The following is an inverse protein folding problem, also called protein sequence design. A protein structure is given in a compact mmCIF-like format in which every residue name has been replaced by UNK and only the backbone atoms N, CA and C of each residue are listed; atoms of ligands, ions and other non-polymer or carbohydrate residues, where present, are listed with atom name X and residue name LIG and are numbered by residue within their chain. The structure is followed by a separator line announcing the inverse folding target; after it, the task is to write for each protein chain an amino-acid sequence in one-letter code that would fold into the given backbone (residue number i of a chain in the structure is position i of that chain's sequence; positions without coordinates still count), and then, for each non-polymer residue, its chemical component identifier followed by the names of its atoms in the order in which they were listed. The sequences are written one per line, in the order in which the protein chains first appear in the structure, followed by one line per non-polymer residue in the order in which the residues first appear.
data_IF_867777470266
#
_entry.id   IF_867777470266
#
_cell.length_a   1.000
_cell.length_b   1.000
_cell.length_c   1.000
_cell.angle_alpha   90.00
_cell.angle_beta   90.00
_cell.angle_gamma   90.00
#
_symmetry.space_group_name_H-M   'P 1'
#
loop_
_entity.id
_entity.type
_entity.pdbx_description
1 polymer ?
#
# COMPACT_ATOMS: atom_id res chain seq x y z
N UNK A 1 33.40 1.84 -5.00
CA UNK A 1 32.74 3.45 -4.92
C UNK A 1 31.83 3.49 -6.24
N UNK A 2 30.53 3.37 -5.68
CA UNK A 2 29.22 3.50 -6.97
C UNK A 2 28.62 5.42 -6.67
N UNK A 3 29.44 6.00 -7.59
CA UNK A 3 29.26 7.23 -7.91
C UNK A 3 28.06 7.48 -8.06
N UNK A 4 27.04 8.16 -7.02
CA UNK A 4 25.92 8.67 -7.03
C UNK A 4 25.80 9.96 -8.09
N UNK A 5 25.41 9.58 -9.64
CA UNK A 5 25.27 10.01 -10.54
C UNK A 5 24.26 11.61 -10.05
N UNK A 6 24.90 12.39 -10.21
CA UNK A 6 24.53 13.67 -9.85
C UNK A 6 23.68 14.43 -11.40
N UNK A 7 22.55 13.39 -11.58
CA UNK A 7 21.23 14.39 -12.70
C UNK A 7 20.92 14.94 -11.60
N UNK A 8 21.12 16.30 -11.30
CA UNK A 8 20.92 17.66 -10.54
C UNK A 8 19.82 18.05 -11.65
N UNK A 9 18.93 17.01 -12.32
CA UNK A 9 17.90 17.19 -13.39
C UNK A 9 16.85 17.69 -12.27
N UNK A 10 16.25 18.78 -12.45
CA UNK A 10 15.04 19.44 -11.81
C UNK A 10 14.04 18.87 -12.18
N UNK A 11 13.89 17.49 -11.42
CA UNK A 11 12.61 16.98 -11.82
C UNK A 11 11.71 17.32 -10.68
N UNK A 12 10.29 18.23 -10.99
CA UNK A 12 9.40 17.95 -10.64
C UNK A 12 8.52 17.49 -9.94
N UNK A 13 8.52 16.85 -8.76
CA UNK A 13 7.19 15.32 -8.01
C UNK A 13 6.36 15.90 -7.34
N UNK A 14 5.05 15.24 -7.74
CA UNK A 14 4.43 15.51 -6.38
C UNK A 14 3.98 14.31 -6.01
N UNK A 15 4.84 14.35 -4.51
CA UNK A 15 4.47 13.35 -3.06
C UNK A 15 3.98 13.86 -2.22
N UNK A 16 3.81 12.40 -1.51
CA UNK A 16 3.34 12.88 -0.14
C UNK A 16 4.34 13.55 0.94
N UNK A 17 4.90 14.48 2.05
CA UNK A 17 5.13 14.35 3.14
C UNK A 17 4.48 14.41 4.03
N UNK A 18 5.17 13.67 4.98
CA UNK A 18 4.41 13.00 6.08
C UNK A 18 4.73 14.19 7.61
N UNK A 19 3.58 14.57 7.93
CA UNK A 19 3.34 15.03 9.17
C UNK A 19 2.13 14.19 9.97
N UNK A 20 2.18 14.72 11.68
CA UNK A 20 1.14 14.50 12.26
C UNK A 20 2.05 13.44 13.42
N UNK A 21 1.96 12.86 14.45
CA UNK A 21 2.24 12.53 15.91
C UNK A 21 2.69 10.65 15.18
N UNK A 22 3.31 10.09 15.85
CA UNK A 22 3.74 8.37 16.30
C UNK A 22 2.21 7.85 16.62
N UNK A 23 1.52 7.16 15.49
CA UNK A 23 0.38 6.72 15.65
C UNK A 23 -0.67 7.54 14.89
N UNK A 24 -0.28 8.48 14.45
CA UNK A 24 -1.40 9.33 14.15
C UNK A 24 -0.64 10.30 12.51
N UNK A 25 -0.35 9.86 11.38
CA UNK A 25 -0.06 9.64 10.30
C UNK A 25 -1.29 10.74 9.64
N UNK A 26 -0.29 12.34 9.42
CA UNK A 26 -0.99 13.14 8.33
C UNK A 26 -0.35 13.31 6.77
N UNK A 27 -0.73 13.32 5.98
CA UNK A 27 -0.19 13.55 4.96
C UNK A 27 -0.62 15.09 3.96
N UNK A 28 0.76 15.81 3.70
CA UNK A 28 0.24 16.90 2.66
C UNK A 28 0.83 16.42 1.60
N UNK A 29 0.08 16.83 0.28
CA UNK A 29 0.36 16.43 -0.97
C UNK A 29 1.50 17.67 -1.58
N UNK A 30 2.95 17.53 -1.53
CA UNK A 30 3.54 18.35 -2.05
C UNK A 30 4.05 18.55 -3.45
N UNK A 31 4.54 19.40 -4.15
CA UNK A 31 4.95 19.44 -4.93
C UNK A 31 6.38 20.46 -5.07
N UNK A 32 7.88 19.49 -5.08
CA UNK A 32 9.35 19.90 -4.85
C UNK A 32 9.30 18.97 -5.59
N UNK A 33 11.39 19.54 -5.85
CA UNK A 33 11.89 19.30 -6.43
C UNK A 33 12.24 17.70 -5.39
N UNK A 34 12.56 16.76 -6.96
CA UNK A 34 12.65 15.22 -6.43
C UNK A 34 14.13 15.43 -5.55
N UNK A 35 14.99 16.22 -5.41
CA UNK A 35 16.03 16.18 -4.71
C UNK A 35 16.03 16.23 -3.36
N UNK A 36 15.18 17.81 -3.20
CA UNK A 36 14.36 18.13 -1.95
C UNK A 36 13.97 17.41 -0.88
N UNK A 37 14.24 17.33 0.78
CA UNK A 37 13.78 16.74 1.44
C UNK A 37 12.52 15.85 1.69
N UNK A 38 12.34 14.76 2.12
CA UNK A 38 11.07 14.35 2.33
C UNK A 38 9.69 15.74 2.52
N UNK A 39 10.26 15.95 3.94
CA UNK A 39 8.88 16.88 4.93
C UNK A 39 9.72 18.51 4.33
N UNK A 40 10.58 18.72 4.10
CA UNK A 40 11.54 20.05 3.71
C UNK A 40 10.94 20.84 3.06
N UNK A 41 11.69 21.47 2.01
CA UNK A 41 11.18 22.71 1.09
C UNK A 41 10.48 22.09 -0.27
N UNK A 42 9.11 22.84 -0.43
CA UNK A 42 8.11 22.46 -1.52
C UNK A 42 7.81 23.87 -2.32
N UNK A 43 7.54 23.64 -3.21
CA UNK A 43 7.25 25.07 -4.35
C UNK A 43 5.82 25.08 -3.68
N UNK A 44 4.86 24.34 -3.37
CA UNK A 44 3.77 24.57 -3.39
C UNK A 44 3.00 23.22 -2.87
N UNK A 45 1.73 23.23 -2.12
CA UNK A 45 0.88 22.22 -1.20
C UNK A 45 -0.16 22.46 -2.06
N UNK A 46 -1.06 21.17 -2.81
CA UNK A 46 -1.53 20.83 -3.64
C UNK A 46 -2.82 20.29 -3.56
N UNK A 47 -2.90 19.76 -1.99
CA UNK A 47 -4.20 18.88 -1.47
C UNK A 47 -3.19 18.05 0.27
N UNK A 48 -4.43 17.27 0.79
CA UNK A 48 -3.93 16.45 1.97
C UNK A 48 -4.50 15.29 2.09
N UNK A 49 -3.84 13.88 2.49
CA UNK A 49 -4.45 13.11 2.72
C UNK A 49 -4.35 12.62 4.33
N UNK A 50 -5.47 12.24 5.14
CA UNK A 50 -5.79 11.57 5.51
C UNK A 50 -5.76 9.67 6.04
N UNK A 51 -5.07 9.06 6.26
CA UNK A 51 -5.19 7.63 6.21
C UNK A 51 -6.16 7.14 6.74
N UNK A 52 -6.38 7.73 8.04
CA UNK A 52 -7.12 6.88 9.32
C UNK A 52 -8.76 7.73 8.63
N UNK A 53 -9.62 6.44 8.63
CA UNK A 53 -10.52 6.82 8.88
C UNK A 53 -10.98 7.43 9.59
N UNK A 54 -12.15 8.17 9.62
CA UNK A 54 -13.14 8.89 10.67
C UNK A 54 -14.23 8.26 10.69
N UNK A 55 -14.99 8.86 11.48
CA UNK A 55 -16.51 8.25 11.93
C UNK A 55 -17.37 8.17 10.63
N UNK A 56 -16.95 7.97 9.23
CA UNK A 56 -17.35 8.15 7.93
C UNK A 56 -16.95 6.90 7.46
N UNK A 57 -15.80 6.22 8.26
CA UNK A 57 -15.49 5.34 7.68
C UNK A 57 -14.79 5.34 6.62
N UNK A 58 -14.07 6.50 6.00
CA UNK A 58 -13.87 7.06 4.82
C UNK A 58 -12.15 7.39 5.35
N UNK A 59 -11.28 7.75 4.21
CA UNK A 59 -10.20 8.25 4.02
C UNK A 59 -10.26 9.43 3.16
N UNK A 60 -9.88 10.64 4.18
CA UNK A 60 -9.98 12.48 3.74
C UNK A 60 -9.06 12.27 2.83
N UNK A 61 -9.58 12.37 1.43
CA UNK A 61 -8.65 13.40 0.02
C UNK A 61 -8.66 14.76 -0.03
N UNK A 62 -8.28 15.64 0.14
CA UNK A 62 -8.51 17.11 -0.40
C UNK A 62 -7.57 17.19 -1.50
N UNK A 63 -8.17 17.63 -2.78
CA UNK A 63 -7.26 18.08 -3.85
C UNK A 63 -7.67 19.26 -4.32
N UNK A 64 -6.44 20.16 -4.70
CA UNK A 64 -6.57 21.30 -5.58
C UNK A 64 -6.66 21.19 -6.90
N UNK A 65 -7.32 20.18 -7.64
CA UNK A 65 -7.76 19.73 -8.95
C UNK A 65 -6.92 20.61 -10.13
N UNK A 66 -7.12 21.62 -10.07
CA UNK A 66 -6.60 22.75 -11.13
C UNK A 66 -5.15 22.96 -11.09
N UNK A 67 -4.52 23.27 -9.77
CA UNK A 67 -2.79 23.44 -9.29
C UNK A 67 -2.65 21.92 -9.59
N UNK A 68 -3.02 20.96 -9.44
CA UNK A 68 -2.86 19.41 -9.85
C UNK A 68 -2.53 19.58 -11.16
N UNK A 69 -3.86 19.56 -12.36
CA UNK A 69 -3.51 19.84 -13.78
C UNK A 69 -2.27 20.27 -14.82
N UNK A 70 -2.31 21.46 -13.47
CA UNK A 70 -1.00 22.47 -14.23
C UNK A 70 0.29 22.12 -14.02
N UNK A 71 0.60 21.52 -12.70
CA UNK A 71 1.95 20.78 -12.23
C UNK A 71 2.40 19.47 -13.41
N UNK A 72 0.84 18.55 -13.77
CA UNK A 72 1.26 17.28 -14.14
C UNK A 72 1.54 18.14 -15.85
N UNK A 73 1.07 18.91 -16.60
CA UNK A 73 1.14 19.56 -17.57
C UNK A 73 2.44 20.26 -17.58
N UNK A 74 3.08 20.82 -16.61
CA UNK A 74 4.16 21.31 -16.14
C UNK A 74 5.48 19.89 -16.38
N UNK A 75 5.33 18.77 -16.35
CA UNK A 75 5.68 17.16 -16.35
C UNK A 75 6.39 17.35 -14.95
N UNK A 76 5.49 17.72 -13.72
CA UNK A 76 5.55 17.20 -12.53
C UNK A 76 5.18 15.40 -12.58
N UNK A 77 5.86 14.42 -12.41
CA UNK A 77 5.95 13.02 -12.16
C UNK A 77 5.22 13.04 -10.50
N UNK A 78 3.49 12.41 -10.26
CA UNK A 78 2.98 12.12 -9.22
C UNK A 78 4.29 10.65 -8.74
N UNK A 79 4.59 10.49 -7.85
CA UNK A 79 4.86 9.27 -7.02
C UNK A 79 3.82 7.92 -7.22
N UNK A 80 3.79 6.79 -6.98
CA UNK A 80 3.17 6.04 -6.97
C UNK A 80 1.89 5.92 -6.55
N UNK A 81 1.78 6.20 -5.11
CA UNK A 81 0.60 6.28 -4.06
C UNK A 81 -0.34 7.61 -4.40
N UNK A 82 0.72 8.65 -4.69
CA UNK A 82 -0.18 10.12 -5.59
C UNK A 82 -0.97 9.65 -6.53
N UNK A 83 -0.19 9.02 -7.72
CA UNK A 83 -0.60 8.81 -8.48
C UNK A 83 -2.17 7.35 -8.30
N UNK A 84 -1.82 6.56 -7.62
CA UNK A 84 -3.37 6.11 -7.02
C UNK A 84 -4.21 6.57 -5.99
N UNK A 85 -3.60 7.94 -5.96
CA UNK A 85 -5.25 8.56 -5.37
C UNK A 85 -5.65 9.39 -6.23
N UNK A 86 -5.21 10.32 -7.12
CA UNK A 86 -5.35 10.90 -8.51
C UNK A 86 -6.16 10.17 -9.49
N UNK A 87 -5.72 9.09 -9.51
CA UNK A 87 -6.86 7.49 -9.70
C UNK A 87 -7.97 7.93 -9.49
N UNK A 88 -8.10 7.41 -8.00
CA UNK A 88 -9.34 7.09 -6.97
C UNK A 88 -10.38 7.99 -7.38
N UNK A 89 -9.65 9.80 -7.55
CA UNK A 89 -10.13 11.09 -7.66
C UNK A 89 -10.86 11.21 -9.15
N UNK A 90 -10.18 10.32 -10.11
CA UNK A 90 -10.71 10.56 -10.89
C UNK A 90 -9.80 11.65 -12.45
N UNK A 91 -8.44 11.73 -11.57
CA UNK A 91 -7.52 13.14 -12.50
C UNK A 91 -6.92 12.68 -13.10
N UNK A 92 -6.34 11.12 -12.89
CA UNK A 92 -5.53 10.48 -13.99
C UNK A 92 -6.37 8.90 -13.81
N UNK A 93 -5.82 7.90 -15.28
CA UNK A 93 -6.17 6.68 -15.30
C UNK A 93 -5.45 6.27 -14.00
N UNK A 94 -6.08 4.99 -13.53
CA UNK A 94 -5.85 4.38 -12.31
C UNK A 94 -4.59 3.36 -12.64
N UNK A 95 -3.82 3.55 -12.11
CA UNK A 95 -2.07 2.91 -12.30
C UNK A 95 -2.47 1.39 -12.20
N UNK A 96 -1.55 0.62 -12.54
CA UNK A 96 -1.66 -0.84 -12.46
C UNK A 96 -1.51 -0.89 -11.47
N UNK A 97 -2.61 -2.20 -11.16
CA UNK A 97 -2.06 -2.65 -9.63
C UNK A 97 -1.37 -3.84 -9.32
N UNK A 98 0.28 -3.40 -8.55
CA UNK A 98 0.84 -4.59 -8.72
C UNK A 98 -0.32 -5.49 -7.74
N UNK A 99 0.02 -7.03 -7.57
CA UNK A 99 -0.83 -7.42 -7.10
C UNK A 99 0.18 -7.76 -5.55
N UNK A 100 -0.28 -7.74 -4.42
CA UNK A 100 -0.03 -7.65 -3.34
C UNK A 100 0.28 -8.94 -2.84
N UNK A 101 -0.33 -10.02 -3.44
CA UNK A 101 0.64 -11.45 -3.32
C UNK A 101 2.10 -11.90 -3.42
N UNK A 102 2.45 -12.06 -2.54
CA UNK A 102 3.70 -12.71 -2.86
C UNK A 102 3.84 -13.65 -2.60
N UNK A 103 4.20 -14.69 -3.72
CA UNK A 103 4.34 -15.97 -3.63
C UNK A 103 5.45 -16.68 -2.50
N UNK A 104 4.51 -17.91 -2.02
CA UNK A 104 5.37 -18.34 -1.30
C UNK A 104 6.47 -19.08 -1.54
N UNK A 105 7.77 -18.41 -1.15
CA UNK A 105 8.79 -19.37 -1.73
C UNK A 105 9.14 -20.78 -1.52
N UNK A 106 8.19 -21.56 -0.84
CA UNK A 106 8.34 -22.53 -1.55
C UNK A 106 6.58 -23.01 -1.49
N UNK A 107 5.96 -23.53 -2.32
CA UNK A 107 4.71 -24.25 -2.76
C UNK A 107 4.70 -25.65 -2.10
N UNK A 108 5.37 -26.15 -2.07
CA UNK A 108 5.70 -27.97 -2.19
C UNK A 108 5.39 -28.34 -0.21
N UNK A 109 5.57 -27.36 0.60
CA UNK A 109 5.22 -27.27 2.08
C UNK A 109 4.63 -27.53 2.97
N UNK A 110 3.47 -26.99 2.08
CA UNK A 110 2.22 -27.07 2.52
C UNK A 110 1.40 -27.92 2.40
N UNK A 111 1.93 -28.69 1.02
CA UNK A 111 1.40 -29.81 1.01
C UNK A 111 1.83 -31.39 1.64
N UNK A 112 3.26 -30.97 2.35
CA UNK A 112 3.81 -31.85 3.11
C UNK A 112 3.34 -31.77 4.75
N UNK A 113 2.38 -30.91 4.87
CA UNK A 113 1.95 -30.47 6.10
C UNK A 113 0.59 -30.91 6.42
N UNK A 114 -0.08 -31.00 5.69
CA UNK A 114 -1.67 -31.61 5.17
C UNK A 114 -1.22 -33.12 5.17
N UNK A 115 -0.43 -33.50 4.47
CA UNK A 115 -0.52 -35.25 4.08
C UNK A 115 -0.09 -35.65 5.78
N UNK A 116 1.12 -35.27 6.57
CA UNK A 116 1.75 -35.71 7.69
C UNK A 116 0.64 -35.61 8.98
N UNK A 117 -0.37 -34.63 8.43
CA UNK A 117 -1.61 -34.62 9.77
C UNK A 117 -2.76 -35.85 9.59
N UNK A 118 -3.11 -35.91 8.05
CA UNK A 118 -3.68 -36.96 7.63
C UNK A 118 -3.51 -38.03 8.04
N UNK A 119 -1.78 -38.65 7.65
CA UNK A 119 -1.64 -39.67 8.16
C UNK A 119 -1.73 -39.83 9.89
N UNK A 120 -1.17 -38.79 10.52
CA UNK A 120 -1.51 -38.87 11.83
C UNK A 120 -2.94 -39.25 12.07
N UNK A 121 -3.97 -38.53 11.79
CA UNK A 121 -5.42 -38.82 11.91
C UNK A 121 -5.92 -40.27 11.66
N UNK A 122 -5.23 -40.60 10.69
CA UNK A 122 -5.31 -42.06 10.00
C UNK A 122 -4.45 -43.32 11.43
N UNK A 123 -3.67 -42.43 11.89
CA UNK A 123 -2.63 -43.50 12.55
C UNK A 123 -3.93 -43.63 13.78
N UNK A 124 -4.20 -42.57 14.40
CA UNK A 124 -5.09 -42.01 15.84
C UNK A 124 -6.29 -43.11 15.61
N UNK A 125 -7.15 -43.34 14.67
CA UNK A 125 -8.34 -44.08 13.85
C UNK A 125 -7.74 -45.28 13.37
N UNK A 126 -6.94 -45.76 13.36
CA UNK A 126 -6.18 -47.15 13.37
C UNK A 126 -5.93 -47.75 15.04
N UNK A 127 -5.38 -47.09 15.15
CA UNK A 127 -4.84 -46.90 17.49
C UNK A 127 -6.42 -47.41 17.88
N UNK A 128 -7.62 -47.11 17.42
CA UNK A 128 -8.94 -47.32 18.10
C UNK A 128 -9.25 -46.42 19.13
N UNK A 129 -8.64 -45.39 19.05
CA UNK A 129 -8.84 -44.28 19.82
C UNK A 129 -10.07 -43.61 19.75
N UNK A 130 -11.90 -44.45 19.73
CA UNK A 130 -13.27 -43.99 19.33
C UNK A 130 -13.38 -42.46 20.19
N UNK A 131 -13.09 -41.54 19.22
CA UNK A 131 -13.87 -40.29 19.26
C UNK A 131 -15.60 -40.64 19.41
N UNK A 132 -15.78 -40.33 21.10
CA UNK A 132 -16.81 -40.37 21.57
C UNK A 132 -17.20 -38.89 21.53
N UNK A 133 -18.19 -37.73 20.31
CA UNK A 133 -18.67 -36.91 20.81
C UNK A 133 -18.24 -35.85 19.69
N UNK A 134 -18.84 -36.16 18.47
CA UNK A 134 -18.50 -34.91 17.53
C UNK A 134 -20.15 -34.22 18.22
N UNK A 135 -20.15 -32.66 18.05
CA UNK A 135 -21.85 -31.83 17.80
C UNK A 135 -21.85 -31.97 16.66
N UNK A 136 -23.15 -32.69 16.50
CA UNK A 136 -23.79 -32.92 15.22
C UNK A 136 -24.68 -31.37 15.14
N UNK A 137 -23.82 -30.68 13.96
CA UNK A 137 -23.89 -29.64 13.55
C UNK A 137 -25.51 -29.92 12.59
N UNK A 138 -26.73 -29.52 12.86
CA UNK A 138 -28.02 -29.31 12.16
C UNK A 138 -27.77 -28.20 11.40
N UNK A 139 -28.75 -27.72 10.39
CA UNK A 139 -28.85 -27.32 9.27
C UNK A 139 -28.52 -25.51 9.56
#
# INVERSE_FOLDING_TARGET
MGGNSHFGARLLRIRLARFGRRNLPFYRIYVANSESPRDGKHLEIVGTFDPIPQIDNNKHLTLNIERIKYWLSVGAQPSDRVAYLLGRAGVLPMPPQRPSFKMPKNPEKKYTKYAKAQRQYERMQAQGFAASGLPETEE
#
